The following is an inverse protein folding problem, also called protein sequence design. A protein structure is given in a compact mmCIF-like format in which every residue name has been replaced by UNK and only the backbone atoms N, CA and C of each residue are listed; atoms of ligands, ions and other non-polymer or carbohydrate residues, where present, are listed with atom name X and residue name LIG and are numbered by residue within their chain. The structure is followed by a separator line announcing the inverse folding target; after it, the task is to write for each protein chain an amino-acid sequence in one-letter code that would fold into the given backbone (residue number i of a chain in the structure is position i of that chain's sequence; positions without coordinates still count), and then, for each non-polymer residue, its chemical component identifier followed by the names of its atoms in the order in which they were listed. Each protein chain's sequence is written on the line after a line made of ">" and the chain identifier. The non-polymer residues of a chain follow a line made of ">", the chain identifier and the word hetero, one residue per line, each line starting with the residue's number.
data_IF_776916333136
#
_entry.id   IF_776916333136
#
_cell.length_a   1.000
_cell.length_b   1.000
_cell.length_c   1.000
_cell.angle_alpha   90.00
_cell.angle_beta   90.00
_cell.angle_gamma   90.00
#
_symmetry.space_group_name_H-M   'P 1'
#
loop_
_entity.id
_entity.type
_entity.pdbx_description
1 polymer ?
#
# COMPACT_ATOMS: atom_id res chain seq x y z
N UNK A 1 15.51 -14.07 29.35
CA UNK A 1 14.78 -14.37 28.46
C UNK A 1 15.53 -14.25 27.47
N UNK A 2 15.21 -14.91 26.25
CA UNK A 2 15.74 -14.94 25.03
C UNK A 2 14.72 -14.21 23.87
N UNK A 3 15.87 -13.32 23.20
CA UNK A 3 15.22 -12.45 22.38
C UNK A 3 15.33 -13.06 20.85
N UNK A 4 14.42 -13.05 19.97
CA UNK A 4 14.47 -13.49 18.37
C UNK A 4 14.78 -12.13 17.67
N UNK A 5 14.71 -11.20 17.83
CA UNK A 5 14.46 -9.73 17.35
C UNK A 5 15.42 -8.40 18.23
N UNK A 6 16.08 -7.82 17.49
CA UNK A 6 16.50 -6.84 18.06
C UNK A 6 15.12 -6.01 18.38
N UNK A 7 15.52 -4.96 19.42
CA UNK A 7 14.91 -3.36 19.86
C UNK A 7 14.70 -2.41 17.89
N UNK A 8 15.85 -2.44 17.47
CA UNK A 8 15.66 -1.97 16.30
C UNK A 8 14.98 -2.38 14.98
N UNK A 9 14.54 -3.48 15.22
CA UNK A 9 13.93 -4.49 14.28
C UNK A 9 12.47 -3.84 14.88
N UNK A 10 12.21 -3.80 15.83
CA UNK A 10 10.79 -3.83 16.55
C UNK A 10 10.54 -2.16 16.20
N UNK A 11 11.35 -1.54 16.18
CA UNK A 11 11.32 0.04 16.20
C UNK A 11 10.98 0.30 15.09
N UNK A 12 11.55 -0.24 14.03
CA UNK A 12 11.26 -0.30 12.82
C UNK A 12 10.01 -0.97 11.89
N UNK A 13 9.66 -1.89 12.68
CA UNK A 13 8.41 -2.37 11.88
C UNK A 13 6.99 -1.67 12.51
N UNK A 14 7.21 -0.75 13.59
CA UNK A 14 6.38 0.48 13.87
C UNK A 14 5.12 1.38 12.40
N UNK A 15 6.60 2.01 12.08
CA UNK A 15 6.23 2.63 10.87
C UNK A 15 6.02 2.19 9.26
N UNK A 16 6.95 1.04 9.44
CA UNK A 16 7.37 0.29 7.74
C UNK A 16 6.78 -0.94 7.93
N UNK A 17 5.40 -1.40 7.08
CA UNK A 17 5.35 -2.86 6.66
C UNK A 17 6.13 -3.78 6.37
N UNK A 18 5.96 -4.91 6.46
CA UNK A 18 6.54 -6.05 5.87
C UNK A 18 6.60 -5.88 3.90
N UNK A 19 7.42 -6.35 3.61
CA UNK A 19 7.91 -5.94 2.33
C UNK A 19 7.87 -7.01 1.57
N UNK A 20 7.34 -8.89 1.50
CA UNK A 20 6.99 -9.54 1.07
C UNK A 20 5.23 -9.99 0.68
N UNK A 21 4.58 -9.33 1.60
CA UNK A 21 2.70 -9.13 1.71
C UNK A 21 2.43 -8.03 1.02
N UNK A 22 0.98 -8.36 0.75
CA UNK A 22 -0.04 -6.98 0.44
C UNK A 22 0.53 -6.20 1.28
N UNK A 23 0.72 -6.28 2.57
CA UNK A 23 0.76 -5.57 4.12
C UNK A 23 1.57 -4.34 3.54
N UNK A 24 2.78 -4.64 1.93
CA UNK A 24 3.37 -4.25 1.63
C UNK A 24 2.41 -2.65 1.24
N UNK A 25 2.03 -2.53 0.32
CA UNK A 25 0.91 -1.84 -0.81
C UNK A 25 -0.05 -1.05 0.18
N UNK A 26 -0.83 -1.86 1.09
CA UNK A 26 -1.43 -1.23 1.94
C UNK A 26 -0.69 -0.28 2.66
N UNK A 27 0.04 -0.21 3.48
CA UNK A 27 1.10 0.07 4.60
C UNK A 27 1.71 1.49 3.78
N UNK A 28 2.07 1.45 2.43
CA UNK A 28 2.90 2.55 1.96
C UNK A 28 1.30 3.39 1.21
N UNK A 29 0.44 2.97 0.96
CA UNK A 29 -0.37 3.78 0.60
C UNK A 29 -0.67 4.43 1.80
N UNK A 30 -0.87 3.72 2.68
CA UNK A 30 -1.35 5.04 3.96
C UNK A 30 -0.24 5.90 4.29
N UNK A 31 0.89 5.32 4.26
CA UNK A 31 2.23 6.26 4.81
C UNK A 31 1.92 7.56 3.64
N UNK A 32 2.11 6.80 2.24
CA UNK A 32 2.27 8.21 0.91
C UNK A 32 1.10 8.73 0.94
N UNK A 33 -0.28 8.55 0.89
CA UNK A 33 -1.47 8.82 0.26
C UNK A 33 -2.62 8.97 1.46
N UNK A 34 -2.40 9.19 2.85
CA UNK A 34 -3.42 9.13 4.06
C UNK A 34 -4.36 9.82 3.85
N UNK A 35 -4.10 10.89 3.13
CA UNK A 35 -5.03 12.32 2.62
C UNK A 35 -6.10 11.65 2.30
N UNK A 36 -6.02 10.92 1.48
CA UNK A 36 -6.42 10.42 0.03
C UNK A 36 -7.24 9.42 0.12
N UNK A 37 -7.29 8.82 1.19
CA UNK A 37 -7.45 7.25 1.82
C UNK A 37 -9.22 7.51 3.17
N UNK A 38 -10.02 7.10 2.40
CA UNK A 38 -11.13 7.31 2.80
C UNK A 38 -11.20 6.07 4.34
N UNK A 39 -10.94 4.50 3.60
CA UNK A 39 -10.74 3.39 4.35
C UNK A 39 -9.86 2.28 4.33
N UNK A 40 -9.38 1.80 4.42
CA UNK A 40 -7.94 0.41 4.37
C UNK A 40 -8.85 -1.20 5.69
N UNK A 41 -8.43 -2.01 4.85
CA UNK A 41 -9.05 -3.22 5.13
C UNK A 41 -7.87 -4.08 5.09
N UNK A 42 -8.35 -5.46 5.18
CA UNK A 42 -7.06 -6.52 4.64
C UNK A 42 -7.38 -6.97 2.68
N UNK A 43 -8.46 -6.21 2.59
CA UNK A 43 -8.70 -6.75 1.15
C UNK A 43 -8.97 -5.63 0.17
N UNK A 44 -8.75 -4.33 0.68
CA UNK A 44 -9.04 -3.47 -0.03
C UNK A 44 -7.98 -2.13 0.59
N UNK A 45 -8.31 -0.96 -0.38
CA UNK A 45 -7.70 0.19 0.22
C UNK A 45 -8.41 0.76 -0.73
N UNK A 46 -9.70 2.03 0.26
CA UNK A 46 -10.31 2.67 -0.86
C UNK A 46 -10.12 4.07 -0.55
N UNK A 47 -9.78 4.53 -1.82
CA UNK A 47 -9.30 6.29 -2.13
C UNK A 47 -10.56 7.27 -2.38
N UNK A 48 -10.50 8.26 -2.01
CA UNK A 48 -11.02 9.19 -2.02
C UNK A 48 -10.37 10.58 -2.85
N UNK A 49 -10.94 10.19 -4.70
CA UNK A 49 -9.90 11.26 -5.39
C UNK A 49 -10.37 12.66 -5.64
N UNK A 50 -11.69 13.20 -4.63
CA UNK A 50 -12.53 14.09 -5.31
C UNK A 50 -13.46 13.76 -6.29
N UNK A 51 -13.57 12.87 -7.09
CA UNK A 51 -14.46 12.55 -8.12
C UNK A 51 -15.92 12.02 -7.28
N UNK A 52 -16.62 11.78 -8.92
CA UNK A 52 -18.20 11.34 -8.09
C UNK A 52 -18.45 9.99 -7.36
N UNK A 53 -17.35 9.19 -7.07
CA UNK A 53 -16.88 8.04 -6.33
C UNK A 53 -15.70 8.05 -5.78
N UNK A 54 -15.77 6.92 -4.57
CA UNK A 54 -14.93 6.84 -4.17
C UNK A 54 -14.25 5.41 -5.22
N UNK A 55 -12.76 5.23 -4.88
CA UNK A 55 -12.44 4.27 -5.61
C UNK A 55 -12.00 2.92 -4.94
N UNK A 56 -12.33 1.71 -5.33
CA UNK A 56 -11.72 0.65 -4.85
C UNK A 56 -10.85 0.12 -5.25
N UNK A 57 -9.78 -0.16 -4.63
CA UNK A 57 -8.41 -1.32 -5.56
C UNK A 57 -8.11 -2.39 -4.18
N UNK A 58 -8.98 -3.91 -4.68
CA UNK A 58 -9.15 -4.98 -4.01
C UNK A 58 -7.06 -5.66 -4.04
N UNK A 59 -7.63 -5.66 -3.06
CA UNK A 59 -5.96 -6.62 -2.35
C UNK A 59 -6.02 -8.17 -2.01
N UNK A 60 -6.60 -8.43 -2.89
CA UNK A 60 -7.62 -10.13 -2.73
C UNK A 60 -6.48 -11.27 -2.25
N UNK A 61 -5.44 -11.18 -2.82
CA UNK A 61 -4.35 -11.83 -2.80
C UNK A 61 -3.56 -11.71 -1.98
N UNK A 62 -3.06 -12.46 -0.56
CA UNK A 62 -1.61 -12.10 0.15
C UNK A 62 -0.63 -11.75 -0.35
N UNK A 63 -0.10 -12.43 -1.02
CA UNK A 63 1.09 -12.15 -1.69
C UNK A 63 1.65 -11.36 -2.56
N UNK A 64 0.42 -11.32 -3.44
CA UNK A 64 0.35 -9.82 -4.30
C UNK A 64 0.19 -8.64 -3.68
N UNK A 65 1.22 -7.25 -4.33
CA UNK A 65 1.23 -6.15 -3.64
C UNK A 65 2.29 -5.82 -2.95
N UNK A 66 3.03 -6.88 -2.80
CA UNK A 66 4.38 -6.82 -2.05
C UNK A 66 5.47 -5.78 -3.05
N UNK A 67 6.41 -5.59 -2.28
CA UNK A 67 7.66 -4.40 -2.85
C UNK A 67 7.85 -4.89 -4.08
N UNK A 68 8.49 -6.42 -3.93
CA UNK A 68 8.59 -7.00 -5.78
C UNK A 68 7.93 -6.44 -6.85
N UNK A 69 6.60 -6.21 -6.64
CA UNK A 69 5.39 -6.29 -7.41
C UNK A 69 4.82 -4.83 -7.29
N UNK A 70 4.95 -3.76 -6.95
CA UNK A 70 4.29 -2.14 -6.84
C UNK A 70 5.53 -1.31 -5.97
N UNK A 71 6.68 -1.77 -5.62
CA UNK A 71 7.74 -0.40 -5.23
C UNK A 71 7.65 0.40 -6.30
N UNK A 72 8.10 -0.34 -7.45
CA UNK A 72 8.85 0.67 -8.86
C UNK A 72 7.41 1.64 -8.97
N UNK A 73 6.81 0.77 -9.14
CA UNK A 73 5.04 1.89 -9.21
C UNK A 73 5.07 2.84 -8.43
N UNK A 74 5.43 2.57 -6.90
CA UNK A 74 4.90 3.26 -5.93
C UNK A 74 5.97 4.64 -6.13
N UNK A 75 6.87 3.97 -6.34
CA UNK A 75 8.18 5.30 -6.39
C UNK A 75 8.32 6.39 -7.58
N UNK A 76 7.33 5.65 -8.42
CA UNK A 76 6.83 6.28 -10.06
C UNK A 76 5.97 7.42 -9.90
N UNK A 77 5.12 7.39 -8.91
CA UNK A 77 3.92 8.14 -8.61
C UNK A 77 4.20 9.31 -7.84
N UNK A 78 3.70 10.14 -7.69
CA UNK A 78 4.12 11.59 -6.83
C UNK A 78 2.41 11.64 -6.05
N UNK A 79 1.16 10.88 -6.59
CA UNK A 79 0.03 11.24 -6.49
C UNK A 79 -0.85 10.00 -6.04
N UNK A 80 -2.06 10.01 -5.41
CA UNK A 80 -2.98 8.50 -5.14
C UNK A 80 -3.59 9.07 -6.50
N UNK A 81 -4.03 9.72 -7.28
CA UNK A 81 -4.43 9.66 -8.69
C UNK A 81 -3.72 8.98 -9.65
N UNK A 82 -2.35 8.95 -9.41
CA UNK A 82 -1.20 8.67 -10.50
C UNK A 82 -0.86 6.88 -10.17
N UNK A 83 -1.09 7.05 -9.07
CA UNK A 83 -1.08 5.40 -8.66
C UNK A 83 -2.21 4.64 -9.15
N UNK A 84 -3.59 5.23 -8.66
CA UNK A 84 -4.75 4.73 -9.08
C UNK A 84 -5.18 4.27 -10.62
N UNK A 85 -4.55 5.23 -11.45
CA UNK A 85 -4.55 5.03 -13.12
C UNK A 85 -3.95 4.49 -13.44
N UNK A 86 -2.42 3.83 -12.99
CA UNK A 86 -1.64 3.41 -13.27
C UNK A 86 -1.94 1.88 -12.91
N UNK A 87 -2.69 1.39 -11.81
CA UNK A 87 -3.47 0.43 -10.78
C UNK A 87 -4.18 -0.23 -11.98
N UNK A 88 -5.23 0.64 -12.61
CA UNK A 88 -6.50 0.53 -13.47
C UNK A 88 -6.35 0.47 -14.83
N UNK A 89 -5.54 0.81 -15.33
CA UNK A 89 -5.14 1.35 -17.15
C UNK A 89 -5.31 -0.26 -17.40
N UNK A 90 -5.86 -0.70 -18.64
CA UNK A 90 -5.50 -1.70 -19.27
C UNK A 90 -4.56 -1.91 -20.01
N UNK A 91 -4.37 -3.55 -19.27
CA UNK A 91 -2.78 -3.48 -20.31
C UNK A 91 -2.69 -3.19 -21.77
N UNK A 92 -1.79 -2.38 -22.52
CA UNK A 92 -1.83 -2.44 -23.82
C UNK A 92 -1.48 -3.92 -24.54
#
# INVERSE_FOLDING_TARGET
>A
MKRLVTEHQVLSAVENPPTDTRAYFRGECLRRFGADIAAASWDSVIFDLGGDSLVRIPTLEPLRGSKAHVGALLDSVDSAVELVEQLTAEPR
#
